data_IF_380162177301
#
_entry.id   IF_380162177301
#
_cell.length_a   1.000
_cell.length_b   1.000
_cell.length_c   1.000
_cell.angle_alpha   90.00
_cell.angle_beta   90.00
_cell.angle_gamma   90.00
#
_symmetry.space_group_name_H-M   'P 1'
#
loop_
_entity.id
_entity.type
_entity.pdbx_description
1 polymer ?
#
# COMPACT_ATOMS: atom_id res chain seq x y z
N UNK A 1 -5.12 -11.60 5.64
CA UNK A 1 -4.53 -11.53 6.89
C UNK A 1 -5.87 -12.28 8.02
N UNK A 2 -6.45 -11.89 8.12
CA UNK A 2 -7.45 -12.44 9.33
C UNK A 2 -8.29 -13.54 8.35
N UNK A 3 -8.29 -13.29 7.48
CA UNK A 3 -9.37 -14.13 6.56
C UNK A 3 -8.73 -15.68 5.54
N UNK A 4 -7.84 -15.14 5.19
CA UNK A 4 -6.41 -15.60 4.74
C UNK A 4 -5.31 -16.28 4.60
N UNK A 5 -5.47 -15.71 5.55
CA UNK A 5 -3.84 -16.50 6.70
C UNK A 5 -2.94 -15.46 5.90
N UNK A 6 -1.67 -16.50 5.71
CA UNK A 6 -0.40 -16.19 5.77
C UNK A 6 -0.09 -15.92 3.91
N UNK A 7 -1.27 -16.50 2.93
CA UNK A 7 -1.58 -16.34 1.51
C UNK A 7 -1.11 -14.80 1.14
N UNK A 8 -1.68 -13.88 2.00
CA UNK A 8 -1.66 -12.49 1.54
C UNK A 8 -0.66 -11.78 1.65
N UNK A 9 0.34 -12.56 2.28
CA UNK A 9 1.72 -12.23 2.50
C UNK A 9 2.17 -11.82 0.94
N UNK A 10 1.78 -12.68 -0.30
CA UNK A 10 2.38 -12.83 -1.73
C UNK A 10 2.34 -11.47 -2.29
N UNK A 11 1.98 -10.31 -1.50
CA UNK A 11 2.05 -8.82 -1.87
C UNK A 11 3.25 -8.16 -1.11
N UNK A 12 3.78 -8.82 -0.45
CA UNK A 12 4.93 -8.38 0.89
C UNK A 12 5.79 -9.38 0.29
N UNK A 13 6.32 -10.25 -0.58
CA UNK A 13 7.52 -10.57 -0.80
C UNK A 13 7.88 -10.03 -2.01
N UNK A 14 7.18 -9.75 -2.89
CA UNK A 14 7.63 -8.79 -4.28
C UNK A 14 7.91 -7.58 -4.09
N UNK A 15 8.53 -7.28 -2.47
CA UNK A 15 9.13 -6.11 -2.11
C UNK A 15 10.37 -6.07 -2.76
N UNK A 16 11.06 -7.13 -3.66
CA UNK A 16 12.21 -7.17 -4.80
C UNK A 16 11.92 -6.21 -5.59
N UNK A 17 11.26 -5.75 -6.18
CA UNK A 17 10.80 -4.69 -7.22
C UNK A 17 10.83 -3.48 -6.85
N UNK A 18 11.10 -3.65 -5.44
CA UNK A 18 11.53 -1.77 -5.18
C UNK A 18 13.38 -1.69 -5.61
N UNK A 19 13.81 -2.76 -5.53
CA UNK A 19 15.01 -2.93 -5.75
C UNK A 19 15.04 -2.55 -7.37
N UNK A 20 14.33 -2.92 -8.31
CA UNK A 20 13.95 -3.10 -10.08
C UNK A 20 13.95 -1.17 -10.02
N UNK A 21 13.11 -0.80 -9.01
CA UNK A 21 12.65 0.74 -9.14
C UNK A 21 14.21 1.42 -8.57
N UNK A 22 14.85 1.00 -7.29
CA UNK A 22 15.90 1.84 -7.03
C UNK A 22 17.23 1.53 -8.12
N UNK A 23 17.37 0.27 -8.91
CA UNK A 23 18.28 0.09 -9.45
C UNK A 23 18.57 0.56 -10.82
N UNK A 24 16.74 0.33 -11.44
CA UNK A 24 16.86 0.42 -13.09
C UNK A 24 15.85 1.97 -13.28
N UNK A 25 15.00 2.36 -12.61
CA UNK A 25 14.03 3.33 -12.55
C UNK A 25 14.60 4.72 -12.00
N UNK A 26 15.31 4.78 -10.99
CA UNK A 26 15.66 6.05 -10.56
C UNK A 26 16.32 6.64 -11.37
N UNK A 27 17.88 5.91 -11.78
CA UNK A 27 18.44 6.28 -12.62
C UNK A 27 17.92 6.64 -14.12
N UNK A 28 16.96 5.97 -14.70
CA UNK A 28 16.40 6.32 -15.81
C UNK A 28 15.54 7.34 -15.27
N UNK A 29 14.35 7.52 -14.68
CA UNK A 29 13.85 8.63 -14.08
C UNK A 29 14.91 9.95 -14.42
N UNK A 30 15.95 9.86 -13.63
CA UNK A 30 16.75 11.05 -13.28
C UNK A 30 17.15 11.68 -14.46
N UNK A 31 17.33 10.87 -15.27
CA UNK A 31 18.04 10.99 -16.96
C UNK A 31 16.84 11.97 -17.66
N UNK A 32 15.48 11.18 -17.71
CA UNK A 32 14.64 11.49 -18.82
C UNK A 32 14.30 12.76 -18.55
N UNK A 33 14.42 13.66 -17.09
CA UNK A 33 14.24 14.74 -16.84
C UNK A 33 12.56 15.50 -17.17
N UNK A 34 11.89 14.28 -16.83
CA UNK A 34 10.25 14.44 -16.80
C UNK A 34 9.70 14.30 -15.24
N UNK A 35 9.04 14.93 -14.76
CA UNK A 35 8.51 15.20 -13.63
C UNK A 35 7.25 14.05 -12.94
N UNK A 36 6.65 13.70 -14.21
CA UNK A 36 5.47 12.59 -14.15
C UNK A 36 5.59 12.03 -15.53
N UNK A 37 4.92 10.64 -15.01
CA UNK A 37 4.29 9.57 -15.82
C UNK A 37 3.88 9.85 -17.20
N UNK A 38 2.79 10.45 -17.42
CA UNK A 38 1.95 10.92 -18.02
C UNK A 38 2.83 11.93 -19.13
N UNK A 39 3.67 12.70 -18.42
CA UNK A 39 4.67 13.54 -19.12
C UNK A 39 5.42 12.89 -20.03
N UNK A 40 6.32 11.90 -19.00
CA UNK A 40 7.21 10.67 -19.77
C UNK A 40 6.73 9.69 -20.99
N UNK A 41 5.34 9.55 -21.12
CA UNK A 41 4.49 9.41 -21.98
C UNK A 41 4.69 10.01 -23.49
N UNK A 42 4.31 11.27 -23.12
CA UNK A 42 3.93 12.17 -24.01
C UNK A 42 4.94 12.64 -24.98
N UNK A 43 6.62 12.50 -23.89
CA UNK A 43 7.84 12.90 -24.86
C UNK A 43 7.70 11.68 -25.59
N UNK A 44 7.63 10.17 -24.82
CA UNK A 44 8.39 9.16 -25.57
C UNK A 44 7.22 8.70 -27.10
N UNK A 45 5.86 9.14 -26.80
CA UNK A 45 4.98 9.00 -27.84
C UNK A 45 4.16 10.37 -28.58
N UNK A 46 3.22 10.24 -27.80
CA UNK A 46 2.35 11.60 -27.98
C UNK A 46 1.34 11.86 -27.13
N UNK A 47 0.63 13.62 -27.04
CA UNK A 47 -0.47 13.73 -26.75
C UNK A 47 -1.95 12.93 -26.23
N UNK A 48 -1.74 12.02 -27.01
CA UNK A 48 -2.75 10.93 -26.57
C UNK A 48 -2.62 9.95 -25.65
N UNK A 49 -1.77 9.45 -26.01
CA UNK A 49 -0.76 8.80 -24.58
C UNK A 49 -1.13 9.08 -23.61
N UNK A 50 -0.55 10.60 -23.47
CA UNK A 50 -0.86 10.91 -22.01
C UNK A 50 -2.09 11.34 -21.45
N UNK A 51 -3.53 11.76 -22.36
CA UNK A 51 -4.56 12.27 -22.15
C UNK A 51 -4.74 10.89 -21.72
N UNK A 52 -4.76 9.70 -22.14
CA UNK A 52 -5.42 8.50 -21.80
C UNK A 52 -5.43 7.90 -20.82
N UNK A 53 -4.01 7.99 -20.38
CA UNK A 53 -3.11 7.23 -19.59
C UNK A 53 -3.48 8.71 -18.03
N UNK A 54 -3.51 9.66 -18.16
CA UNK A 54 -4.28 10.22 -16.95
C UNK A 54 -5.51 10.22 -17.04
N UNK A 55 -6.30 10.35 -17.40
CA UNK A 55 -8.26 10.28 -17.55
C UNK A 55 -8.28 8.86 -16.97
N UNK A 56 -7.60 7.39 -17.35
CA UNK A 56 -7.70 6.54 -16.84
C UNK A 56 -7.22 6.07 -15.35
N UNK A 57 -6.34 7.00 -15.00
CA UNK A 57 -5.11 7.02 -13.58
C UNK A 57 -6.11 7.82 -12.70
N UNK A 58 -6.27 8.83 -13.56
CA UNK A 58 -7.43 10.25 -12.17
C UNK A 58 -8.06 9.14 -11.64
N UNK A 59 -9.03 8.91 -12.57
CA UNK A 59 -10.52 7.76 -12.23
C UNK A 59 -10.08 6.83 -11.52
N UNK A 60 -9.44 5.92 -11.44
CA UNK A 60 -8.70 4.97 -10.97
C UNK A 60 -8.11 5.27 -9.39
N UNK A 61 -7.71 5.92 -9.35
CA UNK A 61 -7.19 7.04 -8.20
C UNK A 61 -8.69 7.30 -7.66
N UNK A 62 -9.32 8.04 -7.89
CA UNK A 62 -10.21 8.06 -6.95
C UNK A 62 -11.26 7.06 -6.71
N UNK A 63 -11.65 6.41 -7.37
CA UNK A 63 -12.50 5.28 -7.40
C UNK A 63 -11.53 4.48 -6.45
N UNK A 64 -10.46 3.96 -6.32
CA UNK A 64 -9.73 2.89 -6.06
C UNK A 64 -9.30 3.18 -4.48
N UNK A 65 -8.13 4.37 -4.61
CA UNK A 65 -7.22 4.41 -3.82
C UNK A 65 -8.21 5.62 -2.40
N UNK A 66 -8.68 6.53 -3.44
CA UNK A 66 -9.35 7.45 -2.36
C UNK A 66 -10.60 7.22 -1.39
N UNK A 67 -12.00 6.62 -2.69
CA UNK A 67 -12.58 6.12 -2.14
C UNK A 67 -12.61 4.91 -0.73
N UNK A 68 -11.59 4.03 -1.01
CA UNK A 68 -11.25 2.81 0.20
C UNK A 68 -10.72 3.63 1.20
N UNK A 69 -9.88 4.62 1.31
CA UNK A 69 -8.81 5.44 1.93
C UNK A 69 -9.96 6.35 2.96
N UNK A 70 -10.88 7.01 2.60
CA UNK A 70 -11.81 7.70 3.42
C UNK A 70 -12.72 7.07 3.89
N UNK A 71 -13.37 6.02 3.23
CA UNK A 71 -14.15 4.57 3.65
C UNK A 71 -13.96 3.86 5.41
N UNK A 72 -12.33 3.38 4.69
CA UNK A 72 -11.78 2.45 5.85
C UNK A 72 -11.51 4.26 7.47
N UNK A 73 -11.14 5.12 6.85
CA UNK A 73 -11.12 5.93 7.53
C UNK A 73 -12.37 6.59 8.71
N UNK A 74 -13.40 6.61 7.72
CA UNK A 74 -14.73 7.08 8.71
C UNK A 74 -15.19 5.76 9.66
N UNK A 75 -14.75 4.76 8.90
CA UNK A 75 -15.09 3.44 9.55
C UNK A 75 -13.99 3.30 11.07
N UNK A 76 -12.56 3.50 11.05
CA UNK A 76 -12.17 3.32 11.92
C UNK A 76 -12.45 4.91 12.94
N UNK A 77 -12.89 5.80 12.40
CA UNK A 77 -13.17 6.77 13.59
C UNK A 77 -14.25 6.49 14.25
N UNK A 78 -15.44 5.76 13.17
CA UNK A 78 -16.99 5.54 13.90
C UNK A 78 -16.62 4.69 15.41
N UNK A 79 -15.71 3.29 14.66
CA UNK A 79 -15.43 2.44 16.07
C UNK A 79 -14.42 2.94 16.91
N UNK A 80 -13.59 3.84 16.43
CA UNK A 80 -12.60 4.38 18.18
C UNK A 80 -13.34 4.81 18.76
N UNK A 81 -13.90 6.21 18.46
CA UNK A 81 -14.96 6.73 19.20
C UNK A 81 -16.11 6.38 19.73
N UNK A 82 -17.10 5.35 19.25
CA UNK A 82 -17.88 4.47 19.44
C UNK A 82 -19.09 5.30 19.64
N UNK A 83 -18.72 6.41 18.28
CA UNK A 83 -20.09 7.10 18.39
C UNK A 83 -20.97 6.72 16.97
N UNK A 84 -21.68 6.41 16.65
CA UNK A 84 -23.02 5.99 15.82
C UNK A 84 -23.26 7.31 15.19
N UNK A 85 -24.41 8.08 15.89
CA UNK A 85 -24.51 9.41 15.42
C UNK A 85 -24.26 10.53 15.81
N UNK A 86 -24.19 11.56 15.64
CA UNK A 86 -23.99 13.34 16.15
C UNK A 86 -24.81 13.85 15.39
N UNK A 87 -25.37 14.79 16.43
CA UNK A 87 -26.41 15.53 15.69
C UNK A 87 -27.49 14.85 14.80
N UNK A 88 -28.33 13.90 14.45
CA UNK A 88 -29.06 13.08 13.69
C UNK A 88 -28.53 12.79 12.19
N UNK A 89 -26.83 12.93 12.38
CA UNK A 89 -26.36 12.70 10.74
C UNK A 89 -25.58 11.10 11.42
N UNK A 90 -25.75 9.98 10.93
CA UNK A 90 -24.50 9.16 10.94
C UNK A 90 -22.89 9.53 11.11
N UNK A 91 -22.41 9.32 11.59
CA UNK A 91 -20.79 9.61 12.37
C UNK A 91 -20.20 9.48 11.20
N UNK A 92 -20.38 8.66 10.80
CA UNK A 92 -19.75 7.88 9.43
C UNK A 92 -19.35 8.88 8.64
N UNK A 93 -20.13 9.84 7.95
CA UNK A 93 -20.36 10.89 7.10
C UNK A 93 -19.58 12.44 7.59
N UNK A 94 -19.95 12.18 8.71
CA UNK A 94 -19.51 13.57 9.37
C UNK A 94 -17.43 13.60 9.51
N UNK A 95 -17.21 11.61 10.03
CA UNK A 95 -15.71 11.62 10.01
C UNK A 95 -15.22 12.01 8.46
N UNK A 96 -15.75 10.84 8.00
CA UNK A 96 -15.36 10.81 6.21
C UNK A 96 -15.31 12.20 5.22
N UNK A 97 -16.08 13.15 5.84
CA UNK A 97 -16.17 14.52 5.29
C UNK A 97 -14.99 15.58 5.73
N UNK A 98 -15.03 14.87 6.91
CA UNK A 98 -14.03 15.83 8.03
C UNK A 98 -12.84 15.39 7.63
N UNK A 99 -12.65 14.13 7.39
CA UNK A 99 -11.22 13.32 6.94
C UNK A 99 -10.09 14.39 5.49
N UNK A 100 -11.53 14.14 4.59
CA UNK A 100 -11.06 14.80 3.08
C UNK A 100 -11.24 16.14 3.28
N UNK A 101 -11.66 16.94 4.09
CA UNK A 101 -11.14 18.18 4.18
C UNK A 101 -9.90 18.54 5.05
N UNK A 102 -9.87 18.72 5.90
CA UNK A 102 -8.71 18.24 6.66
C UNK A 102 -7.28 18.30 6.05
N UNK A 103 -7.49 16.75 5.39
CA UNK A 103 -6.39 16.40 4.09
C UNK A 103 -6.33 17.66 2.96
N UNK A 104 -7.20 17.41 2.48
CA UNK A 104 -7.35 18.30 1.44
C UNK A 104 -6.90 20.08 2.23
N UNK A 105 -7.09 20.46 2.98
CA UNK A 105 -6.30 21.78 3.84
C UNK A 105 -4.93 21.82 3.40
N UNK A 106 -4.18 20.93 4.45
CA UNK A 106 -3.20 20.73 4.39
C UNK A 106 -2.39 20.48 2.89
N UNK A 107 -2.67 19.56 2.41
CA UNK A 107 -2.26 19.30 1.22
C UNK A 107 -2.02 20.56 0.05
N UNK A 108 -3.10 21.30 0.27
CA UNK A 108 -3.49 22.53 -0.67
C UNK A 108 -2.65 23.58 -0.51
N UNK A 109 -2.46 23.87 0.84
CA UNK A 109 -1.75 24.93 1.63
C UNK A 109 0.04 24.74 1.37
N UNK A 110 0.43 23.22 1.67
CA UNK A 110 1.57 22.74 1.90
C UNK A 110 2.51 22.11 0.85
N UNK A 111 1.40 21.61 -0.14
CA UNK A 111 1.92 20.96 -1.36
C UNK A 111 2.53 19.72 -0.80
N UNK A 112 3.57 19.16 -1.81
CA UNK A 112 4.26 17.79 -1.75
C UNK A 112 5.27 17.97 -0.59
N UNK A 113 5.92 18.74 -0.53
CA UNK A 113 6.84 19.10 0.36
C UNK A 113 5.79 18.59 2.27
N UNK A 114 5.10 19.39 2.25
CA UNK A 114 3.99 18.88 3.87
C UNK A 114 3.51 17.64 3.67
N UNK A 115 3.10 16.90 2.50
CA UNK A 115 2.62 15.74 2.23
C UNK A 115 3.97 14.71 2.59
N UNK A 116 4.96 14.85 2.27
CA UNK A 116 6.54 14.50 2.77
C UNK A 116 6.34 14.13 4.27
N UNK A 117 6.64 15.85 4.63
CA UNK A 117 6.66 15.58 5.95
C UNK A 117 6.19 15.04 7.05
N UNK A 118 4.24 15.01 6.62
CA UNK A 118 3.64 14.09 7.39
C UNK A 118 3.76 12.43 7.71
N UNK A 119 3.99 11.99 6.49
CA UNK A 119 4.64 11.10 5.79
C UNK A 119 5.81 10.36 7.04
N UNK A 120 6.41 11.11 6.98
CA UNK A 120 7.77 11.01 7.99
C UNK A 120 7.83 11.26 9.41
N UNK A 121 6.79 11.80 9.75
CA UNK A 121 6.15 11.60 11.41
C UNK A 121 5.05 10.68 11.55
N UNK A 122 4.65 9.58 10.60
CA UNK A 122 3.77 9.37 10.69
C UNK A 122 4.58 7.95 10.56
N UNK A 123 5.28 7.55 10.03
CA UNK A 123 6.38 6.46 9.77
C UNK A 123 6.65 5.54 10.79
N UNK A 124 6.85 6.30 12.02
CA UNK A 124 7.89 5.73 13.34
C UNK A 124 6.45 5.45 13.87
N UNK A 125 5.72 6.40 13.70
CA UNK A 125 3.87 6.23 14.77
C UNK A 125 3.58 4.62 14.61
N UNK A 126 3.11 4.65 13.09
CA UNK A 126 2.97 2.95 12.92
C UNK A 126 3.53 2.23 12.88
N UNK A 127 5.07 2.03 12.80
CA UNK A 127 6.05 1.15 13.00
C UNK A 127 5.59 0.99 14.56
N UNK A 128 6.08 1.76 15.68
CA UNK A 128 5.46 1.54 16.68
C UNK A 128 4.09 0.77 17.19
N UNK A 129 3.30 1.43 16.75
CA UNK A 129 1.94 1.02 16.81
C UNK A 129 1.79 -0.39 16.12
N UNK A 130 2.35 -0.58 15.27
CA UNK A 130 2.15 -2.27 14.81
C UNK A 130 2.84 -3.11 15.68
N UNK A 131 3.85 -3.01 15.86
CA UNK A 131 4.55 -3.82 17.10
C UNK A 131 3.99 -3.54 17.99
N UNK A 132 3.25 -2.72 18.32
CA UNK A 132 2.63 -2.95 19.81
C UNK A 132 1.15 -3.87 19.37
N UNK A 133 0.95 -3.56 18.41
CA UNK A 133 -0.47 -4.75 18.33
C UNK A 133 -0.27 -6.24 17.83
N UNK A 134 1.07 -6.49 17.54
CA UNK A 134 1.63 -7.80 17.56
C UNK A 134 2.01 -8.28 19.03
N UNK A 135 2.55 -7.28 19.53
CA UNK A 135 2.86 -7.87 20.91
C UNK A 135 1.25 -8.17 21.85
N UNK A 136 1.01 -7.38 21.63
CA UNK A 136 -0.08 -7.41 22.13
C UNK A 136 -1.18 -8.38 22.14
N UNK A 137 -1.19 -9.17 20.73
CA UNK A 137 -1.92 -9.94 20.15
C UNK A 137 -1.89 -11.54 20.22
N UNK A 138 0.42 -11.16 20.25
CA UNK A 138 0.65 -12.54 20.66
C UNK A 138 0.46 -13.35 22.22
N UNK A 139 0.22 -11.87 22.99
CA UNK A 139 0.25 -12.12 24.36
C UNK A 139 -1.32 -12.77 24.86
N UNK A 140 -2.24 -11.81 23.69
CA UNK A 140 -3.72 -12.39 24.05
C UNK A 140 -4.37 -13.99 23.45
N UNK A 141 -3.49 -14.03 22.78
CA UNK A 141 -3.41 -15.82 22.04
C UNK A 141 -2.76 -16.55 22.79
N UNK A 142 -1.90 -16.01 23.76
CA UNK A 142 -1.28 -17.20 24.29
C UNK A 142 0.48 -17.17 23.99
N UNK A 143 0.97 -16.77 22.80
CA UNK A 143 2.25 -16.48 22.18
C UNK A 143 2.49 -17.02 20.78
N UNK A 144 3.28 -17.14 20.18
CA UNK A 144 4.27 -17.63 19.00
C UNK A 144 3.16 -19.40 18.43
N UNK A 145 3.68 -20.21 19.80
CA UNK A 145 3.20 -21.72 19.59
C UNK A 145 1.91 -21.90 19.06
N UNK A 146 1.03 -21.21 20.22
CA UNK A 146 -0.29 -21.01 20.36
C UNK A 146 -1.21 -20.45 18.71
N UNK A 147 -0.39 -19.35 18.19
CA UNK A 147 -0.95 -18.51 17.13
C UNK A 147 -0.49 -19.68 15.43
N UNK A 148 0.43 -20.93 15.45
CA UNK A 148 0.77 -21.64 15.02
C UNK A 148 0.12 -22.72 14.89
N UNK A 149 0.07 -23.36 16.40
CA UNK A 149 -1.44 -24.77 16.24
C UNK A 149 -2.79 -24.01 15.81
N UNK A 150 -3.44 -22.78 16.67
CA UNK A 150 -4.83 -22.08 15.67
C UNK A 150 -4.80 -22.31 14.43
N UNK A 151 -3.81 -21.66 13.59
CA UNK A 151 -3.55 -21.31 12.29
C UNK A 151 -3.04 -22.65 11.40
N UNK A 152 -2.31 -23.32 12.14
CA UNK A 152 -1.92 -24.89 11.14
C UNK A 152 -3.41 -25.74 11.41
N UNK A 153 -4.19 -25.58 12.42
CA UNK A 153 -5.39 -26.42 11.94
C UNK A 153 -6.65 -26.02 11.56
N UNK A 154 -6.29 -24.65 11.09
CA UNK A 154 -7.86 -23.54 10.54
C UNK A 154 -7.32 -24.02 9.15
N UNK A 155 -7.72 -24.56 8.26
CA UNK A 155 -8.17 -25.10 7.13
C UNK A 155 -8.63 -23.51 6.42
N UNK A 156 -8.39 -23.14 5.14
CA UNK A 156 -8.81 -22.14 4.57
C UNK A 156 -9.28 -22.34 2.85
N UNK A 157 -9.03 -23.90 2.39
CA UNK A 157 -9.89 -24.03 1.34
C UNK A 157 -9.91 -25.63 1.85
N UNK A 158 -10.43 -26.28 0.43
CA UNK A 158 -10.68 -27.60 0.55
C UNK A 158 -9.57 -28.61 0.16
N UNK A 159 -8.52 -28.01 0.07
CA UNK A 159 -7.29 -28.57 -0.82
C UNK A 159 -6.16 -29.19 0.67
N UNK A 160 -6.88 -28.89 1.29
CA UNK A 160 -5.62 -29.05 2.79
C UNK A 160 -4.80 -27.75 3.24
N UNK A 161 -4.67 -26.75 2.91
CA UNK A 161 -4.07 -25.84 3.23
C UNK A 161 -4.51 -25.02 4.19
N UNK A 162 -3.66 -24.48 5.08
CA UNK A 162 -4.08 -23.81 6.39
C UNK A 162 -3.76 -22.14 6.90
N UNK A 163 -4.12 -21.92 7.65
CA UNK A 163 -3.83 -20.34 7.88
C UNK A 163 -2.24 -19.86 7.67
N UNK A 164 -1.38 -20.93 7.39
CA UNK A 164 0.05 -20.48 7.71
C UNK A 164 0.82 -20.93 6.41
N UNK A 165 -0.01 -21.72 5.48
CA UNK A 165 0.53 -21.76 4.35
C UNK A 165 0.72 -20.57 3.33
N UNK A 166 1.91 -19.97 2.92
CA UNK A 166 1.80 -19.26 2.10
C UNK A 166 1.72 -19.15 0.50
N UNK A 167 2.38 -20.66 0.24
CA UNK A 167 1.77 -21.30 -0.98
C UNK A 167 0.65 -22.12 -1.23
N UNK A 168 -0.35 -21.75 -1.39
CA UNK A 168 -1.44 -22.90 -1.62
C UNK A 168 -1.57 -23.60 -2.65
N UNK A 169 -2.45 -24.63 -3.23
CA UNK A 169 -2.82 -25.44 -4.14
C UNK A 169 -3.00 -24.18 -4.97
N UNK A 170 -2.73 -25.11 -6.52
CA UNK A 170 -2.69 -24.10 -7.78
C UNK A 170 -4.41 -24.28 -8.19
N UNK A 171 -4.95 -25.11 -7.32
CA UNK A 171 -6.60 -25.39 -7.79
C UNK A 171 -7.23 -24.00 -6.66
N UNK A 172 -6.86 -23.51 -5.85
CA UNK A 172 -7.48 -22.47 -4.63
C UNK A 172 -8.59 -21.47 -5.72
N UNK A 173 -8.99 -21.40 -5.64
CA UNK A 173 -10.09 -20.39 -6.61
C UNK A 173 -9.34 -18.81 -6.44
N UNK A 174 -9.01 -18.39 -4.79
CA UNK A 174 -8.69 -17.09 -4.80
C UNK A 174 -7.33 -16.74 -4.75
N UNK A 175 -6.76 -17.65 -3.92
CA UNK A 175 -5.19 -17.83 -3.82
C UNK A 175 -3.77 -18.95 -5.10
N UNK A 176 -4.38 -19.54 -5.95
CA UNK A 176 -3.81 -20.29 -6.81
C UNK A 176 -2.20 -19.68 -6.97
N UNK A 177 -1.50 -20.48 -6.31
CA UNK A 177 0.06 -19.77 -6.10
C UNK A 177 0.61 -19.35 -7.02
N UNK A 178 0.79 -20.17 -8.44
CA UNK A 178 1.37 -19.81 -9.80
C UNK A 178 0.71 -18.83 -10.03
N UNK A 179 -1.13 -17.87 -9.98
CA UNK A 179 -1.61 -17.07 -10.38
C UNK A 179 -1.22 -16.04 -9.62
N UNK A 180 -1.00 -16.45 -7.87
CA UNK A 180 -0.77 -15.09 -6.95
C UNK A 180 0.47 -14.34 -7.17
N UNK A 181 2.12 -15.53 -7.65
CA UNK A 181 3.30 -15.65 -7.47
C UNK A 181 3.43 -14.39 -8.72
N UNK A 182 2.72 -14.95 -10.16
CA UNK A 182 3.09 -14.03 -11.64
C UNK A 182 2.30 -12.82 -11.56
N UNK A 183 0.61 -13.08 -11.38
CA UNK A 183 -0.09 -12.00 -11.05
C UNK A 183 0.31 -10.48 -10.12
N UNK A 184 0.61 -11.37 -8.72
CA UNK A 184 1.31 -10.07 -8.13
C UNK A 184 3.13 -9.37 -8.53
N UNK A 185 3.72 -10.40 -9.43
CA UNK A 185 5.04 -9.80 -9.88
C UNK A 185 4.39 -8.75 -11.38
N UNK A 186 3.62 -8.91 -11.86
CA UNK A 186 3.03 -7.90 -13.00
C UNK A 186 2.74 -6.55 -12.65
N UNK A 187 1.96 -6.69 -11.28
CA UNK A 187 1.02 -5.78 -10.56
C UNK A 187 1.93 -4.88 -9.58
N UNK A 188 2.82 -5.83 -9.08
CA UNK A 188 3.98 -5.06 -8.35
C UNK A 188 4.66 -4.05 -9.15
N UNK A 189 5.35 -4.88 -10.43
CA UNK A 189 6.13 -4.08 -11.34
C UNK A 189 5.56 -2.54 -11.56
N UNK A 190 4.03 -2.57 -12.14
CA UNK A 190 3.51 -1.58 -12.15
C UNK A 190 3.45 -1.05 -11.09
N UNK A 191 3.22 -1.29 -10.14
CA UNK A 191 3.03 -0.16 -8.88
C UNK A 191 4.39 0.46 -8.43
N UNK A 192 5.27 -0.38 -8.23
CA UNK A 192 6.15 0.14 -7.78
C UNK A 192 7.12 1.04 -8.64
N UNK A 193 7.04 0.43 -10.10
CA UNK A 193 8.16 1.57 -10.80
C UNK A 193 7.43 2.12 -11.69
N UNK A 194 5.90 2.29 -11.93
CA UNK A 194 5.16 2.89 -12.80
C UNK A 194 4.44 3.72 -12.53
N UNK A 195 3.80 3.60 -11.25
CA UNK A 195 3.16 4.18 -10.63
C UNK A 195 3.55 5.61 -9.92
N UNK A 196 2.39 7.17 -10.69
CA UNK A 196 3.13 8.05 -10.23
C UNK A 196 3.14 8.00 -8.60
N UNK A 197 2.22 8.08 -7.82
CA UNK A 197 2.87 8.12 -6.72
C UNK A 197 3.56 7.65 -5.86
N UNK A 198 4.19 6.43 -6.20
CA UNK A 198 5.70 6.21 -6.12
C UNK A 198 6.69 6.89 -6.77
N UNK A 199 6.50 7.04 -8.28
CA UNK A 199 7.73 7.41 -9.28
C UNK A 199 7.90 9.15 -8.68
N UNK A 200 6.50 9.93 -8.28
CA UNK A 200 7.06 11.58 -7.41
C UNK A 200 7.86 11.37 -6.09
N UNK A 201 7.43 10.30 -5.62
CA UNK A 201 8.30 10.80 -3.83
C UNK A 201 9.70 10.27 -4.52
N UNK A 202 9.87 9.28 -5.44
CA UNK A 202 11.54 9.21 -5.73
C UNK A 202 12.34 10.10 -6.37
N UNK A 203 11.74 10.67 -7.77
CA UNK A 203 11.96 12.15 -7.67
C UNK A 203 12.31 13.56 -7.12
N UNK A 204 11.21 13.04 -5.80
CA UNK A 204 11.24 14.35 -5.05
C UNK A 204 12.94 14.09 -4.38
N UNK A 205 12.79 13.39 -4.17
CA UNK A 205 14.56 12.85 -3.59
C UNK A 205 15.60 13.91 -3.84
N UNK A 206 16.65 14.23 -2.33
CA UNK A 206 18.03 14.98 -2.75
C UNK A 206 18.15 15.18 -3.71
N UNK A 207 19.12 13.63 -4.72
CA UNK A 207 19.45 13.25 -5.17
C UNK A 207 19.58 12.00 -5.50
N UNK A 208 19.66 11.69 -6.57
CA UNK A 208 19.54 10.08 -7.29
C UNK A 208 20.19 9.02 -6.11
N UNK A 209 21.53 9.47 -5.51
CA UNK A 209 22.03 8.25 -4.62
C UNK A 209 21.05 8.62 -3.26
N UNK A 210 20.71 9.13 -2.85
CA UNK A 210 19.42 9.51 -1.72
C UNK A 210 18.54 8.86 -2.14
N UNK A 211 17.50 8.65 -3.47
CA UNK A 211 16.48 8.35 -3.83
C UNK A 211 16.75 7.05 -4.03
N UNK A 212 18.30 5.71 -3.91
CA UNK A 212 18.20 5.04 -4.36
C UNK A 212 18.09 3.98 -3.08
N UNK A 213 19.11 5.15 -2.62
CA UNK A 213 18.95 4.39 -0.68
C UNK A 213 17.61 4.22 -0.29
N UNK A 214 16.68 5.37 -0.37
CA UNK A 214 15.20 5.30 0.08
C UNK A 214 14.24 4.26 -0.06
N UNK A 215 14.60 4.03 -1.62
CA UNK A 215 14.04 2.64 -2.39
C UNK A 215 14.67 1.51 -2.14
N UNK A 216 15.81 1.12 -1.46
CA UNK A 216 16.26 -0.08 -0.97
C UNK A 216 15.75 -0.08 0.43
N UNK A 217 16.09 0.62 1.37
CA UNK A 217 15.25 0.54 2.61
C UNK A 217 13.72 0.46 2.65
N UNK A 218 12.89 1.16 1.48
CA UNK A 218 11.55 0.60 1.55
C UNK A 218 11.33 -0.77 1.18
N UNK A 219 12.34 -1.07 0.28
CA UNK A 219 12.31 -2.63 -0.23
C UNK A 219 12.32 -3.46 0.81
N UNK A 220 13.41 -3.21 2.27
CA UNK A 220 13.68 -4.08 3.50
C UNK A 220 11.83 -3.73 4.20
N UNK A 221 11.47 -2.80 4.42
CA UNK A 221 10.70 -2.26 5.25
C UNK A 221 9.35 -3.16 4.75
N UNK A 222 9.70 -3.00 3.69
CA UNK A 222 7.70 -3.87 2.61
C UNK A 222 8.35 -5.32 3.29
N UNK A 223 9.33 -6.14 3.91
CA UNK A 223 9.55 -7.55 4.32
C UNK A 223 8.99 -7.70 5.74
N UNK A 224 8.59 -6.62 6.27
CA UNK A 224 9.11 -6.78 7.84
C UNK A 224 7.57 -7.19 8.20
N UNK A 225 6.35 -7.19 7.53
CA UNK A 225 5.08 -7.22 7.83
C UNK A 225 4.73 -8.95 7.67
N UNK A 226 5.62 -10.08 6.98
CA UNK A 226 5.63 -11.27 6.54
C UNK A 226 6.62 -12.16 7.44
#
# INVERSE_FOLDING_TARGET
GASSGMAMAHWEIQGWMILLLGWVFVPFYSRSMVLTMPEFLERRYNKESRTILSVISLVSYVLTKVAVTVYAGGLVFQQVFGIDELWGIDFFWISAIGLVLITALYTVLGGMKSVLYTSVLQTPILLIGSLLIVVLGLRAVGGWDEVLAICGATSVNGYGDTMVNLIRNNNDPDFPWLGALVGSAIIGFWYWCTDQYIVQRVLSGRNQKESRRGAIFGAYLKLLPV
#
